data_IF_695263055483
#
_entry.id   IF_695263055483
#
_cell.length_a   1.000
_cell.length_b   1.000
_cell.length_c   1.000
_cell.angle_alpha   90.00
_cell.angle_beta   90.00
_cell.angle_gamma   90.00
#
_symmetry.space_group_name_H-M   'P 1'
#
loop_
_entity.id
_entity.type
_entity.pdbx_description
1 polymer ?
#
# COMPACT_ATOMS: atom_id res chain seq x y z
N UNK A 1 -0.63 -7.20 -18.80
CA UNK A 1 -0.09 -5.67 -18.52
C UNK A 1 -2.33 -5.25 -18.36
N UNK A 2 -2.90 -5.37 -17.77
CA UNK A 2 -4.19 -4.77 -18.36
C UNK A 2 -4.54 -3.31 -17.97
N UNK A 3 -4.94 -2.26 -18.71
CA UNK A 3 -4.84 -0.92 -18.38
C UNK A 3 -5.84 -0.40 -17.62
N UNK A 4 -7.04 -1.53 -17.87
CA UNK A 4 -8.48 -0.80 -16.84
C UNK A 4 -8.78 -1.68 -15.32
N UNK A 5 -7.39 -2.51 -14.91
CA UNK A 5 -7.56 -2.92 -13.65
C UNK A 5 -6.97 -1.78 -12.89
N UNK A 6 -5.53 -1.20 -13.71
CA UNK A 6 -4.79 -0.35 -13.17
C UNK A 6 -5.42 0.64 -12.85
N UNK A 7 -6.58 1.49 -14.21
CA UNK A 7 -7.39 2.62 -13.47
C UNK A 7 -8.35 2.02 -12.46
N UNK A 8 -8.61 1.30 -12.17
CA UNK A 8 -9.52 0.77 -10.76
C UNK A 8 -8.51 0.99 -9.49
N UNK A 9 -7.60 0.36 -9.92
CA UNK A 9 -6.85 -0.26 -8.78
C UNK A 9 -5.99 1.53 -8.15
N UNK A 10 -6.04 2.20 -9.15
CA UNK A 10 -5.71 3.93 -8.55
C UNK A 10 -6.70 4.58 -8.67
N UNK A 11 -8.13 4.17 -8.28
CA UNK A 11 -9.26 4.30 -7.66
C UNK A 11 -9.25 4.51 -6.51
N UNK A 12 -9.43 2.77 -5.89
CA UNK A 12 -9.05 2.50 -4.76
C UNK A 12 -7.72 2.52 -3.83
N UNK A 13 -6.31 2.83 -4.64
CA UNK A 13 -5.06 3.37 -3.92
C UNK A 13 -5.07 4.45 -4.41
N UNK A 14 -4.99 6.13 -4.30
CA UNK A 14 -5.02 7.18 -4.33
C UNK A 14 -3.45 7.71 -4.76
N UNK A 15 -2.76 6.78 -3.94
CA UNK A 15 -0.98 7.03 -3.75
C UNK A 15 -0.23 6.01 -4.21
N UNK A 16 0.04 6.37 -5.64
CA UNK A 16 0.75 5.85 -6.89
C UNK A 16 1.90 5.05 -6.43
N UNK A 17 2.70 5.67 -4.98
CA UNK A 17 4.03 5.12 -4.93
C UNK A 17 3.47 4.30 -3.47
N UNK A 18 2.14 3.90 -2.94
CA UNK A 18 1.79 2.74 -2.07
C UNK A 18 1.19 1.98 -3.16
N UNK A 19 0.75 2.05 -3.86
CA UNK A 19 0.46 1.43 -5.41
C UNK A 19 1.83 0.74 -5.98
N UNK A 20 2.77 0.91 -5.84
CA UNK A 20 4.13 0.11 -6.57
C UNK A 20 4.36 -0.71 -5.85
N UNK A 21 4.64 -0.48 -4.66
CA UNK A 21 5.09 -1.31 -3.35
C UNK A 21 4.07 -2.06 -3.06
N UNK A 22 2.30 -2.08 -2.66
CA UNK A 22 1.98 -2.87 -2.63
C UNK A 22 1.73 -3.96 -3.83
N UNK A 23 2.08 -3.93 -4.90
CA UNK A 23 2.10 -4.28 -6.09
C UNK A 23 2.90 -5.20 -6.17
N UNK A 24 4.60 -5.03 -5.97
CA UNK A 24 5.43 -5.09 -6.19
C UNK A 24 5.69 -6.68 -4.87
N UNK A 25 5.20 -6.12 -3.68
CA UNK A 25 4.94 -7.18 -2.36
C UNK A 25 4.32 -8.12 -2.40
N UNK A 26 3.10 -8.25 -3.07
CA UNK A 26 2.18 -9.00 -3.37
C UNK A 26 2.89 -10.01 -4.53
N UNK A 27 3.00 -9.24 -5.56
CA UNK A 27 3.93 -10.08 -6.60
C UNK A 27 4.98 -11.37 -6.43
N UNK A 28 6.16 -10.60 -5.35
CA UNK A 28 7.13 -11.52 -5.07
C UNK A 28 6.51 -12.64 -3.43
N UNK A 29 5.14 -12.48 -3.43
CA UNK A 29 4.54 -13.85 -2.26
C UNK A 29 4.12 -15.00 -3.42
N UNK A 30 3.49 -14.37 -4.52
CA UNK A 30 2.56 -15.09 -5.58
C UNK A 30 3.90 -15.43 -6.24
N UNK A 31 5.10 -15.52 -6.23
CA UNK A 31 6.37 -15.81 -6.97
C UNK A 31 6.64 -16.98 -5.76
N UNK A 32 6.72 -16.19 -5.06
CA UNK A 32 7.02 -17.49 -3.47
C UNK A 32 5.90 -18.91 -3.41
N UNK A 33 5.10 -18.80 -4.33
CA UNK A 33 4.07 -19.86 -4.10
C UNK A 33 2.85 -19.41 -3.29
N UNK A 34 2.55 -18.15 -2.98
CA UNK A 34 1.33 -18.05 -1.94
C UNK A 34 0.63 -18.18 -2.74
N UNK A 35 -1.07 -18.89 -2.43
CA UNK A 35 -1.85 -18.72 -2.83
C UNK A 35 -2.96 -17.55 -3.17
N UNK A 36 -3.32 -17.86 -5.04
CA UNK A 36 -4.14 -16.35 -5.34
C UNK A 36 -5.46 -16.38 -4.84
N UNK A 37 -5.56 -14.52 -4.99
CA UNK A 37 -6.90 -14.98 -4.07
C UNK A 37 -8.01 -14.63 -5.09
N UNK A 38 -7.96 -14.23 -6.48
CA UNK A 38 -8.72 -14.12 -7.25
C UNK A 38 -8.45 -15.39 -8.57
N UNK A 39 -9.58 -15.56 -9.13
CA UNK A 39 -9.22 -16.85 -10.00
C UNK A 39 -7.64 -16.41 -11.35
N UNK A 40 -6.99 -17.11 -12.17
CA UNK A 40 -6.68 -16.67 -13.26
C UNK A 40 -7.21 -17.34 -14.25
N UNK A 41 -7.52 -16.22 -15.18
CA UNK A 41 -7.97 -15.67 -16.25
C UNK A 41 -7.74 -17.14 -17.68
N UNK A 42 -6.27 -17.29 -17.83
CA UNK A 42 -5.64 -17.80 -18.39
C UNK A 42 -4.76 -18.39 -17.41
N UNK A 43 -3.74 -19.54 -18.32
CA UNK A 43 -2.92 -20.17 -17.82
C UNK A 43 -1.40 -19.28 -17.43
N UNK A 44 -1.16 -18.44 -18.72
CA UNK A 44 -0.19 -17.87 -18.53
C UNK A 44 -0.35 -16.59 -17.99
N UNK A 45 -1.60 -16.00 -17.35
CA UNK A 45 -1.56 -14.84 -17.04
C UNK A 45 -0.47 -14.52 -15.80
N UNK A 46 0.14 -13.38 -16.30
CA UNK A 46 1.21 -12.62 -15.51
C UNK A 46 0.88 -12.56 -14.30
N UNK A 47 1.64 -12.41 -12.93
CA UNK A 47 0.77 -12.39 -11.35
C UNK A 47 1.01 -10.86 -11.10
N UNK A 48 1.75 -9.93 -12.20
CA UNK A 48 1.41 -8.31 -12.10
C UNK A 48 -0.10 -8.10 -12.62
N UNK A 49 -0.70 -8.88 -13.54
CA UNK A 49 -2.32 -8.65 -13.99
C UNK A 49 -2.90 -9.14 -12.48
N UNK A 50 -2.50 -10.52 -12.32
CA UNK A 50 -3.34 -10.96 -10.93
C UNK A 50 -3.20 -10.09 -10.21
N UNK A 51 -2.26 -9.40 -9.13
CA UNK A 51 -2.27 -8.44 -8.24
C UNK A 51 -3.23 -7.37 -8.62
N UNK A 52 -3.49 -6.75 -10.08
CA UNK A 52 -4.07 -5.73 -10.11
C UNK A 52 -5.37 -6.02 -10.33
N UNK A 53 -5.88 -6.82 -10.69
CA UNK A 53 -7.36 -7.86 -10.17
C UNK A 53 -7.81 -7.65 -9.12
N UNK A 54 -6.63 -8.87 -7.96
CA UNK A 54 -7.01 -8.28 -6.62
C UNK A 54 -7.31 -7.38 -5.88
N UNK A 55 -6.61 -6.23 -5.97
CA UNK A 55 -6.89 -4.94 -6.28
C UNK A 55 -8.12 -4.06 -6.33
N UNK A 56 -8.42 -4.80 -7.91
CA UNK A 56 -9.63 -3.99 -8.42
C UNK A 56 -11.23 -4.78 -8.02
N UNK A 57 -11.12 -5.96 -7.33
CA UNK A 57 -11.63 -6.76 -6.92
C UNK A 57 -12.13 -6.37 -5.24
N UNK A 58 -11.02 -5.91 -4.85
CA UNK A 58 -11.03 -5.03 -3.20
C UNK A 58 -10.59 -6.41 -2.32
N UNK A 59 -10.18 -6.82 -2.62
CA UNK A 59 -9.57 -8.50 -1.85
C UNK A 59 -8.22 -8.17 -1.43
N UNK A 60 -7.27 -7.03 -1.74
CA UNK A 60 -5.40 -6.43 -1.76
C UNK A 60 -6.17 -5.19 -1.13
N UNK A 61 -5.90 -4.50 -0.35
CA UNK A 61 -5.75 -3.08 -0.15
C UNK A 61 -4.30 -2.99 1.22
N UNK A 62 -3.81 -1.47 0.76
CA UNK A 62 -2.40 -1.81 1.93
C UNK A 62 -3.25 -0.31 2.91
N UNK A 63 -3.23 -1.11 3.90
CA UNK A 63 -3.20 -0.30 5.88
C UNK A 63 -1.91 0.59 5.88
N UNK A 64 -2.02 1.96 5.64
CA UNK A 64 -1.14 2.68 6.52
C UNK A 64 -1.58 2.92 8.08
N UNK A 65 -0.86 1.64 8.88
CA UNK A 65 -0.82 1.86 9.99
C UNK A 65 0.08 3.17 10.66
N UNK A 66 0.06 4.27 10.85
CA UNK A 66 0.32 5.62 10.70
C UNK A 66 0.77 5.77 12.40
N UNK A 67 2.15 5.36 12.67
CA UNK A 67 2.16 5.57 14.78
C UNK A 67 1.27 7.16 14.56
N UNK A 68 0.82 7.17 15.71
CA UNK A 68 0.44 8.23 15.97
C UNK A 68 1.67 8.53 16.78
N UNK A 69 2.10 10.22 16.02
CA UNK A 69 3.13 10.56 16.30
C UNK A 69 2.65 11.79 17.46
N UNK A 70 3.56 10.97 18.97
CA UNK A 70 2.96 11.40 19.97
C UNK A 70 3.56 13.08 20.09
N UNK A 71 2.45 14.27 19.73
CA UNK A 71 2.81 15.44 20.24
C UNK A 71 3.61 15.64 21.55
N UNK A 72 4.89 15.40 21.56
CA UNK A 72 5.11 15.44 22.96
C UNK A 72 5.16 17.41 22.67
N UNK A 73 4.51 17.77 23.33
CA UNK A 73 4.35 19.27 24.00
C UNK A 73 5.30 19.65 24.08
N UNK A 74 6.39 20.31 23.56
CA UNK A 74 7.35 21.01 24.52
C UNK A 74 7.49 22.06 25.07
N UNK A 75 6.05 22.21 26.06
CA UNK A 75 6.05 22.90 27.22
C UNK A 75 7.46 23.18 28.61
N UNK A 76 9.08 23.66 27.59
CA UNK A 76 10.05 23.89 27.82
C UNK A 76 9.19 25.02 28.28
N UNK A 77 9.34 25.53 29.86
CA UNK A 77 8.78 26.73 30.14
C UNK A 77 10.59 27.42 30.23
N UNK A 78 11.11 27.96 29.22
CA UNK A 78 12.35 29.28 29.02
C UNK A 78 12.23 29.99 30.28
N UNK A 79 12.37 29.80 31.64
CA UNK A 79 12.14 30.68 33.03
C UNK A 79 13.36 31.71 32.62
N UNK A 80 12.24 32.90 32.11
CA UNK A 80 13.35 34.29 32.13
C UNK A 80 14.70 34.87 33.25
N UNK A 81 14.02 33.95 33.67
CA UNK A 81 14.35 34.29 35.36
C UNK A 81 16.42 34.24 35.52
N UNK A 82 17.16 33.29 34.80
CA UNK A 82 18.29 32.91 34.35
C UNK A 82 19.00 34.03 33.94
N UNK A 83 18.70 35.19 33.71
CA UNK A 83 19.31 36.15 32.53
C UNK A 83 19.66 37.56 33.32
N UNK A 84 19.26 37.54 34.77
CA UNK A 84 20.10 38.79 35.71
C UNK A 84 20.89 38.84 36.24
#
# INVERSE_FOLDING_TARGET
>A
MNMENLRIALEKVPNTQVLVNLISYRTRQLNSGARPMVKKDHAEMDNHDLVLKEIAEGLLTAEMNTPEVAQESSNLDFDASILI
#
